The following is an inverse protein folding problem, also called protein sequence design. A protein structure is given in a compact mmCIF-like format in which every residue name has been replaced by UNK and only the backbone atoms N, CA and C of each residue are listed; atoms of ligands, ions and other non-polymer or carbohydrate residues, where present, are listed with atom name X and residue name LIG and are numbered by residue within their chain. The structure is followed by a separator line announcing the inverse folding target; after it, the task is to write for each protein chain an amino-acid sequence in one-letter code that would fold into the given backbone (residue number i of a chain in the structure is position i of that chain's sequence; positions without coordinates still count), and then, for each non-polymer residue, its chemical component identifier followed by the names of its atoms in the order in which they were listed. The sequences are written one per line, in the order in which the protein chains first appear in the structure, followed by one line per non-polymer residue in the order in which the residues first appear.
data_IF_232162560175
#
_entry.id   IF_232162560175
#
_cell.length_a   1.000
_cell.length_b   1.000
_cell.length_c   1.000
_cell.angle_alpha   90.00
_cell.angle_beta   90.00
_cell.angle_gamma   90.00
#
_symmetry.space_group_name_H-M   'P 1'
#
loop_
_entity.id
_entity.type
_entity.pdbx_description
1 polymer ?
#
# COMPACT_ATOMS: atom_id res chain seq x y z
N UNK A 1 35.83 13.48 0.85
CA UNK A 1 34.15 13.42 0.92
C UNK A 1 34.03 13.51 -0.11
N UNK A 2 34.65 13.93 -1.29
CA UNK A 2 34.13 13.67 -2.82
C UNK A 2 33.91 12.25 -3.47
N UNK A 3 35.10 11.50 -2.97
CA UNK A 3 34.92 9.91 -3.80
C UNK A 3 33.88 8.75 -2.96
N UNK A 4 33.62 9.23 -2.19
CA UNK A 4 32.29 8.45 -1.72
C UNK A 4 31.33 8.83 -2.17
N UNK A 5 30.65 10.12 -2.77
CA UNK A 5 29.33 10.33 -2.82
C UNK A 5 29.83 10.08 -4.49
N UNK A 6 30.78 10.29 -5.44
CA UNK A 6 30.96 9.35 -6.61
C UNK A 6 30.80 8.30 -6.69
N UNK A 7 31.08 7.63 -5.73
CA UNK A 7 31.14 6.18 -5.93
C UNK A 7 29.52 5.34 -5.60
N UNK A 8 29.14 6.28 -4.70
CA UNK A 8 27.51 6.15 -4.45
C UNK A 8 26.56 6.53 -5.35
N UNK A 9 26.77 7.75 -6.32
CA UNK A 9 26.40 8.14 -7.72
C UNK A 9 26.48 7.02 -8.46
N UNK A 10 27.34 6.20 -8.67
CA UNK A 10 28.05 5.35 -9.68
C UNK A 10 27.15 3.92 -9.33
N UNK A 11 27.31 3.87 -8.05
CA UNK A 11 25.89 2.31 -7.66
C UNK A 11 24.50 2.60 -7.79
N UNK A 12 24.68 3.97 -7.63
CA UNK A 12 22.44 4.24 -8.35
C UNK A 12 22.58 4.28 -9.79
N UNK A 13 23.22 4.39 -10.25
CA UNK A 13 22.86 4.91 -11.60
C UNK A 13 23.35 3.42 -12.79
N UNK A 14 24.21 3.14 -11.89
CA UNK A 14 24.71 1.57 -12.75
C UNK A 14 22.79 0.47 -13.15
N UNK A 15 23.26 0.07 -13.96
CA UNK A 15 21.89 -0.62 -14.36
C UNK A 15 21.75 -1.95 -12.92
N UNK A 16 20.78 -2.81 -12.74
CA UNK A 16 20.52 -3.43 -11.36
C UNK A 16 20.71 -4.65 -12.10
N UNK A 17 21.98 -5.38 -11.55
CA UNK A 17 22.66 -6.54 -11.75
C UNK A 17 21.28 -7.78 -11.93
N UNK A 18 21.03 -8.75 -12.11
CA UNK A 18 20.32 -9.92 -12.51
C UNK A 18 19.50 -10.48 -11.47
N UNK A 19 20.36 -10.31 -10.60
CA UNK A 19 19.37 -10.81 -9.40
C UNK A 19 18.47 -9.67 -8.24
N UNK A 20 19.38 -8.28 -8.79
CA UNK A 20 18.35 -7.11 -8.25
C UNK A 20 16.86 -6.87 -9.25
N UNK A 21 17.72 -6.98 -10.55
CA UNK A 21 16.40 -6.80 -11.62
C UNK A 21 14.86 -7.85 -11.19
N UNK A 22 15.61 -9.26 -11.10
CA UNK A 22 14.27 -10.32 -10.36
C UNK A 22 14.18 -9.38 -9.32
N UNK A 23 14.92 -9.55 -8.26
CA UNK A 23 14.02 -8.72 -7.28
C UNK A 23 13.13 -7.49 -6.61
N UNK A 24 13.48 -6.47 -8.21
CA UNK A 24 12.34 -5.34 -8.40
C UNK A 24 11.40 -5.92 -9.47
N UNK A 25 11.33 -7.41 -10.05
CA UNK A 25 10.06 -7.68 -10.99
C UNK A 25 9.52 -8.77 -9.91
N UNK A 26 9.82 -9.30 -8.68
CA UNK A 26 9.06 -9.56 -7.82
C UNK A 26 8.12 -9.06 -6.81
N UNK A 27 8.95 -7.63 -6.56
CA UNK A 27 8.28 -6.57 -5.63
C UNK A 27 8.60 -5.46 -6.51
N UNK A 28 7.59 -5.18 -7.43
CA UNK A 28 7.55 -3.89 -7.87
C UNK A 28 7.16 -3.15 -6.40
N UNK A 29 7.88 -2.02 -6.33
CA UNK A 29 7.75 -1.15 -5.65
C UNK A 29 5.90 -0.24 -5.74
N UNK A 30 5.40 -0.99 -4.62
CA UNK A 30 3.64 -0.71 -5.01
C UNK A 30 3.93 0.63 -4.28
N UNK A 31 4.07 1.44 -5.38
CA UNK A 31 3.71 3.06 -4.68
C UNK A 31 2.66 3.37 -5.06
N UNK A 32 1.52 3.18 -3.93
CA UNK A 32 0.13 3.22 -3.98
C UNK A 32 -0.47 4.50 -3.47
N UNK A 33 0.26 5.50 -4.54
CA UNK A 33 0.02 7.15 -4.22
C UNK A 33 -0.97 7.68 -4.05
N UNK A 34 -1.92 6.96 -4.80
CA UNK A 34 -3.25 7.33 -5.02
C UNK A 34 -4.35 6.98 -3.51
N UNK A 35 -3.75 5.77 -3.40
CA UNK A 35 -3.93 4.34 -2.20
C UNK A 35 -4.35 5.46 -0.59
N UNK A 36 -5.40 5.81 -0.30
CA UNK A 36 -5.16 6.19 1.33
C UNK A 36 -4.15 5.19 2.52
N UNK A 37 -4.25 5.66 3.29
CA UNK A 37 -3.45 4.71 4.23
C UNK A 37 -4.17 3.65 5.09
N UNK A 38 -5.44 4.05 4.98
CA UNK A 38 -6.41 3.41 5.95
C UNK A 38 -6.54 2.02 5.10
N UNK A 39 -6.53 2.21 3.67
CA UNK A 39 -6.84 1.36 2.85
C UNK A 39 -5.79 0.30 2.41
N UNK A 40 -4.66 0.79 1.96
CA UNK A 40 -3.22 0.40 2.38
C UNK A 40 -2.90 -0.60 3.07
N UNK A 41 -3.10 -0.33 4.25
CA UNK A 41 -2.52 -0.98 5.48
C UNK A 41 -3.39 -2.48 5.69
N UNK A 42 -4.42 -2.39 5.08
CA UNK A 42 -5.81 -3.04 5.63
C UNK A 42 -5.75 -4.54 4.10
N UNK A 43 -5.45 -5.71 4.37
CA UNK A 43 -5.67 -6.54 3.47
C UNK A 43 -6.70 -7.25 2.37
N UNK A 44 -7.86 -6.67 3.56
CA UNK A 44 -9.14 -7.01 2.98
C UNK A 44 -9.51 -5.73 1.80
N UNK A 45 -9.44 -4.34 2.60
CA UNK A 45 -9.93 -2.84 2.05
C UNK A 45 -9.00 -2.87 0.84
N UNK A 46 -7.47 -3.39 0.75
CA UNK A 46 -6.58 -3.19 -0.20
C UNK A 46 -6.97 -3.94 -1.42
N UNK A 47 -7.78 -5.02 -1.45
CA UNK A 47 -8.37 -5.75 -2.25
C UNK A 47 -9.48 -5.31 -3.28
N UNK A 48 -10.32 -4.72 -2.22
CA UNK A 48 -11.41 -4.18 -2.80
C UNK A 48 -11.02 -2.61 -3.23
N UNK A 49 -10.30 -2.00 -3.07
CA UNK A 49 -9.69 -0.70 -3.79
C UNK A 49 -9.32 -0.75 -4.97
N UNK A 50 -8.46 -2.07 -4.98
CA UNK A 50 -7.58 -2.58 -6.23
C UNK A 50 -8.97 -2.71 -7.27
N UNK A 51 -9.85 -3.71 -7.02
CA UNK A 51 -10.61 -4.01 -7.63
C UNK A 51 -11.63 -2.58 -8.36
N UNK A 52 -12.13 -1.88 -7.54
CA UNK A 52 -12.49 -0.83 -7.67
C UNK A 52 -11.76 -0.08 -8.87
N UNK A 53 -10.46 0.29 -8.28
CA UNK A 53 -9.28 1.25 -8.74
C UNK A 53 -9.51 0.41 -10.54
N UNK A 54 -9.56 -1.03 -10.97
CA UNK A 54 -9.94 -1.10 -12.02
C UNK A 54 -11.07 -0.94 -13.09
N UNK A 55 -12.11 -0.82 -12.08
CA UNK A 55 -13.26 -0.18 -12.21
C UNK A 55 -13.40 1.27 -13.05
N UNK A 56 -12.21 1.97 -12.41
CA UNK A 56 -12.37 3.54 -12.18
C UNK A 56 -13.41 3.56 -11.24
N UNK A 57 -13.21 3.23 -10.34
CA UNK A 57 -14.38 3.63 -9.26
C UNK A 57 -13.89 3.54 -7.42
N UNK A 58 -12.47 3.85 -7.77
CA UNK A 58 -11.77 4.15 -6.69
C UNK A 58 -11.88 5.09 -5.28
N UNK A 59 -12.27 6.39 -6.32
CA UNK A 59 -12.36 7.14 -5.35
C UNK A 59 -14.15 7.49 -5.09
N UNK A 60 -14.84 6.98 -5.34
CA UNK A 60 -16.08 6.14 -4.92
C UNK A 60 -15.94 5.50 -3.82
N UNK A 61 -15.28 4.43 -3.79
CA UNK A 61 -15.46 3.09 -2.93
C UNK A 61 -14.71 4.39 -1.62
N UNK A 62 -13.92 5.37 -1.44
CA UNK A 62 -13.00 5.46 -0.25
C UNK A 62 -14.02 6.55 -0.11
N UNK A 63 -15.02 6.72 -0.51
CA UNK A 63 -16.05 8.15 -0.49
C UNK A 63 -17.11 7.10 0.50
N UNK A 64 -17.42 5.72 0.13
CA UNK A 64 -18.44 5.09 0.28
C UNK A 64 -18.01 4.59 2.18
N UNK A 65 -16.40 4.06 1.49
CA UNK A 65 -15.45 3.55 3.10
C UNK A 65 -16.03 4.43 4.02
N UNK A 66 -15.01 6.14 3.49
CA UNK A 66 -15.37 7.07 4.91
C UNK A 66 -16.95 7.21 5.35
N UNK A 67 -17.94 7.36 4.76
CA UNK A 67 -19.17 7.43 5.32
C UNK A 67 -19.64 6.64 5.75
N UNK A 68 -19.11 5.32 5.68
CA UNK A 68 -19.45 4.00 6.61
C UNK A 68 -18.70 3.75 7.71
N UNK A 69 -17.61 4.72 8.02
CA UNK A 69 -16.68 5.00 9.38
C UNK A 69 -17.40 5.80 10.15
N UNK A 70 -17.93 7.14 9.35
CA UNK A 70 -18.83 8.10 10.35
C UNK A 70 -19.93 7.75 10.56
N UNK A 71 -20.81 6.46 9.83
CA UNK A 71 -22.05 6.05 10.80
C UNK A 71 -21.86 4.82 11.50
N UNK A 72 -20.36 4.52 11.77
CA UNK A 72 -20.04 3.39 12.63
C UNK A 72 -20.26 2.03 12.65
N UNK A 73 -20.21 1.81 10.90
CA UNK A 73 -20.53 0.56 10.42
C UNK A 73 -19.33 -0.24 10.25
N UNK A 74 -17.98 0.89 10.38
CA UNK A 74 -16.65 0.18 10.26
C UNK A 74 -16.16 1.47 11.56
N UNK A 75 -14.78 0.85 11.83
CA UNK A 75 -14.16 1.93 12.86
C UNK A 75 -12.86 2.19 12.10
N UNK A 76 -12.47 3.18 12.92
CA UNK A 76 -11.11 4.54 12.19
C UNK A 76 -10.19 3.60 12.54
N UNK A 77 -9.39 2.82 11.35
CA UNK A 77 -8.23 2.14 11.79
C UNK A 77 -8.26 0.32 12.01
N UNK A 78 -7.83 0.41 10.97
CA UNK A 78 -7.94 -1.33 10.74
C UNK A 78 -6.71 -2.33 11.44
N UNK A 79 -7.06 -3.19 12.24
CA UNK A 79 -7.00 -3.66 13.40
C UNK A 79 -8.00 -3.90 15.10
N UNK A 80 -9.18 -3.77 14.52
CA UNK A 80 -9.82 -4.38 16.26
C UNK A 80 -10.24 -5.29 15.75
N UNK A 81 -10.11 -7.08 15.51
CA UNK A 81 -11.41 -7.53 15.35
C UNK A 81 -10.24 -8.76 15.72
N UNK A 82 -8.61 -8.83 16.58
CA UNK A 82 -8.39 -9.96 17.41
C UNK A 82 -9.18 -10.50 18.69
N UNK A 83 -9.88 -9.02 19.26
CA UNK A 83 -9.80 -8.80 20.78
C UNK A 83 -11.48 -9.41 20.70
N UNK A 84 -12.22 -9.22 20.04
CA UNK A 84 -13.64 -9.54 20.20
C UNK A 84 -13.59 -10.91 20.12
N UNK A 85 -12.85 -11.55 18.84
CA UNK A 85 -12.90 -13.22 18.68
C UNK A 85 -12.45 -13.96 20.10
N UNK A 86 -12.09 -13.26 21.26
CA UNK A 86 -11.58 -14.17 22.02
C UNK A 86 -12.54 -14.02 23.59
N UNK A 87 -13.26 -13.34 23.01
CA UNK A 87 -14.39 -13.19 24.41
C UNK A 87 -15.65 -13.94 23.97
N UNK A 88 -16.05 -14.58 23.57
CA UNK A 88 -16.98 -15.92 23.11
C UNK A 88 -16.31 -17.51 23.42
#
# INVERSE_FOLDING_TARGET
MDAILKLHHKIKHEPLGPKRAKQLAANPQEIWTEMPSSIRYDKAARKEWIEAAEANRSDQYSLERTQAVQRGDLHHGGLHNALEKAKK
#
